data_IF_508804014258
#
_entry.id   IF_508804014258
#
_cell.length_a   1.000
_cell.length_b   1.000
_cell.length_c   1.000
_cell.angle_alpha   90.00
_cell.angle_beta   90.00
_cell.angle_gamma   90.00
#
_symmetry.space_group_name_H-M   'P 1'
#
loop_
_entity.id
_entity.type
_entity.pdbx_description
1 polymer ?
#
# COMPACT_ATOMS: atom_id res chain seq x y z
N UNK A 1 24.33 23.97 -22.46
CA UNK A 1 22.63 23.90 -21.61
C UNK A 1 22.72 22.26 -21.29
N UNK A 2 22.74 21.68 -20.64
CA UNK A 2 22.47 19.86 -20.67
C UNK A 2 21.35 19.69 -20.62
N UNK A 3 21.13 18.92 -21.86
CA UNK A 3 20.06 18.05 -21.99
C UNK A 3 19.21 16.96 -20.61
N UNK A 4 18.31 17.29 -19.93
CA UNK A 4 18.24 16.85 -19.16
C UNK A 4 17.86 15.46 -19.29
N UNK A 5 18.71 14.32 -18.75
CA UNK A 5 17.98 12.85 -18.83
C UNK A 5 16.64 12.70 -18.60
N UNK A 6 16.17 12.13 -19.82
CA UNK A 6 14.62 11.80 -19.63
C UNK A 6 14.69 10.84 -18.86
N UNK A 7 13.69 10.54 -17.85
CA UNK A 7 12.96 10.07 -16.89
C UNK A 7 12.95 8.39 -17.61
N UNK A 8 12.82 7.32 -17.01
CA UNK A 8 12.65 5.85 -17.11
C UNK A 8 11.07 5.63 -16.54
N UNK A 9 10.51 4.43 -17.72
CA UNK A 9 8.98 4.41 -17.23
C UNK A 9 8.69 4.20 -15.85
N UNK A 10 9.77 3.36 -15.23
CA UNK A 10 9.92 3.05 -13.39
C UNK A 10 9.63 4.45 -13.18
N UNK A 11 10.73 5.75 -13.24
CA UNK A 11 11.21 6.81 -12.42
C UNK A 11 9.59 7.93 -12.39
N UNK A 12 9.25 7.52 -13.71
CA UNK A 12 7.17 8.30 -13.77
C UNK A 12 6.50 7.39 -13.24
N UNK A 13 6.78 5.95 -13.31
CA UNK A 13 5.35 5.38 -12.45
C UNK A 13 5.90 5.73 -10.65
N UNK A 14 7.06 5.41 -10.20
CA UNK A 14 7.38 6.22 -8.98
C UNK A 14 6.80 7.63 -8.81
N UNK A 15 7.15 8.49 -9.76
CA UNK A 15 6.58 9.84 -9.03
C UNK A 15 5.26 10.20 -9.20
N UNK A 16 4.65 9.27 -9.77
CA UNK A 16 3.09 9.23 -9.78
C UNK A 16 2.56 8.43 -8.27
N UNK A 17 2.88 7.15 -8.60
CA UNK A 17 2.80 6.97 -6.95
C UNK A 17 3.00 7.63 -5.53
N UNK A 18 4.33 8.25 -5.86
CA UNK A 18 4.76 8.95 -4.54
C UNK A 18 3.73 10.11 -4.55
N UNK A 19 3.08 11.04 -5.62
CA UNK A 19 2.15 11.94 -5.84
C UNK A 19 0.82 11.76 -5.01
N UNK A 20 0.42 10.34 -5.57
CA UNK A 20 -1.03 10.04 -5.25
C UNK A 20 -0.65 9.87 -3.69
N UNK A 21 0.04 8.74 -2.94
CA UNK A 21 0.61 8.39 -1.69
C UNK A 21 0.83 9.28 -0.72
N UNK A 22 1.51 10.32 -0.92
CA UNK A 22 1.78 11.58 -0.09
C UNK A 22 0.78 12.86 -0.33
N UNK A 23 0.42 13.12 -1.28
CA UNK A 23 -0.79 14.60 -1.67
C UNK A 23 -1.65 13.91 -1.51
N UNK A 24 -2.07 12.87 -1.87
CA UNK A 24 -3.28 12.60 -2.14
C UNK A 24 -3.96 11.52 -0.91
N UNK A 25 -3.69 10.83 -0.69
CA UNK A 25 -3.88 9.62 0.26
C UNK A 25 -3.80 9.98 2.05
N UNK A 26 -1.96 10.08 2.23
CA UNK A 26 -1.44 10.63 3.62
C UNK A 26 -2.68 12.16 4.05
N UNK A 27 -3.10 11.84 5.12
CA UNK A 27 -3.56 12.66 5.91
C UNK A 27 -5.35 13.02 5.39
N UNK A 28 -5.26 11.55 4.37
CA UNK A 28 -7.03 11.92 3.52
C UNK A 28 -7.38 10.51 3.61
N UNK A 29 -7.06 10.04 5.06
CA UNK A 29 -7.47 8.66 5.31
C UNK A 29 -8.91 8.66 5.87
N UNK A 30 -9.77 7.77 4.97
CA UNK A 30 -10.77 7.43 5.79
C UNK A 30 -10.99 6.30 7.01
N UNK A 31 -12.05 5.95 7.22
CA UNK A 31 -12.12 5.05 8.27
C UNK A 31 -12.54 3.71 7.68
N UNK A 32 -11.79 2.65 8.02
CA UNK A 32 -12.05 1.82 7.44
C UNK A 32 -12.71 0.63 8.50
N UNK A 33 -13.86 0.23 8.02
CA UNK A 33 -14.85 -0.51 8.78
C UNK A 33 -14.80 -1.60 9.73
N UNK A 34 -13.98 -2.79 9.08
CA UNK A 34 -13.18 -4.08 9.20
C UNK A 34 -12.70 -3.44 10.73
N UNK A 35 -12.13 -2.31 11.00
CA UNK A 35 -11.08 -2.07 12.26
C UNK A 35 -12.25 -0.77 13.15
N UNK A 36 -13.04 0.17 12.46
CA UNK A 36 -13.72 1.07 13.33
C UNK A 36 -12.40 2.07 13.47
N UNK A 37 -11.03 2.28 12.40
CA UNK A 37 -10.68 3.17 12.65
C UNK A 37 -10.28 3.77 11.58
N UNK A 38 -9.22 4.47 11.17
CA UNK A 38 -8.33 4.80 9.86
C UNK A 38 -7.12 4.18 9.86
N UNK A 39 -6.75 3.22 8.99
CA UNK A 39 -5.27 3.31 8.26
C UNK A 39 -4.58 3.92 8.11
N UNK A 40 -3.34 4.19 8.65
CA UNK A 40 -2.97 5.80 8.26
C UNK A 40 -1.60 5.02 7.51
N UNK A 41 -1.70 6.07 6.85
CA UNK A 41 -0.91 6.23 5.60
C UNK A 41 1.09 6.78 5.78
N UNK A 42 1.73 5.93 6.11
CA UNK A 42 2.93 6.66 6.70
C UNK A 42 4.37 6.55 5.92
N UNK A 43 5.47 7.39 5.95
CA UNK A 43 6.39 7.11 5.34
C UNK A 43 7.04 6.22 5.05
N UNK A 44 7.01 4.51 6.69
CA UNK A 44 8.00 3.50 6.23
C UNK A 44 6.86 2.71 5.92
N UNK A 45 5.64 3.23 5.21
CA UNK A 45 4.61 2.02 4.40
C UNK A 45 5.24 2.62 3.04
N UNK A 46 5.95 3.72 2.84
CA UNK A 46 6.14 4.31 1.49
C UNK A 46 7.75 3.50 1.51
N UNK A 47 8.09 3.57 2.01
CA UNK A 47 9.75 2.71 2.02
C UNK A 47 9.50 1.08 1.93
N UNK A 48 8.58 0.70 2.33
CA UNK A 48 8.41 -0.89 2.61
C UNK A 48 8.19 -1.22 0.56
N UNK A 49 7.43 0.29 0.24
CA UNK A 49 6.97 -0.34 -1.15
C UNK A 49 8.22 0.12 -2.23
N UNK A 50 9.17 0.75 -1.76
CA UNK A 50 10.30 1.10 -2.78
C UNK A 50 11.60 0.13 -2.58
N UNK A 51 11.95 -0.03 -1.24
CA UNK A 51 12.85 -0.63 -0.59
C UNK A 51 12.67 -1.50 0.04
N UNK A 52 11.99 -3.01 -0.32
CA UNK A 52 11.85 -4.30 0.43
C UNK A 52 12.77 -4.58 0.92
N UNK A 53 12.61 -5.42 1.97
CA UNK A 53 13.67 -6.63 2.70
C UNK A 53 14.12 -7.38 1.55
N UNK A 54 12.90 -8.00 0.92
CA UNK A 54 13.19 -9.27 -0.67
C UNK A 54 13.16 -8.21 -1.58
N UNK A 55 14.61 -8.50 -2.39
CA UNK A 55 14.81 -7.42 -3.41
C UNK A 55 13.37 -7.55 -4.77
N UNK A 56 12.53 -7.14 -4.82
CA UNK A 56 11.66 -6.85 -5.88
C UNK A 56 12.54 -6.15 -7.28
N UNK A 57 11.99 -6.85 -8.42
CA UNK A 57 12.39 -5.55 -10.10
C UNK A 57 11.43 -4.84 -9.30
N UNK A 58 12.23 -3.71 -10.78
CA UNK A 58 11.40 -2.57 -11.07
C UNK A 58 10.28 -2.54 -11.77
N UNK A 59 9.91 -3.54 -12.56
CA UNK A 59 7.94 -4.26 -13.10
C UNK A 59 7.18 -4.57 -11.77
N UNK A 60 7.49 -5.18 -10.51
CA UNK A 60 7.07 -5.87 -9.60
C UNK A 60 6.48 -4.50 -8.44
N UNK A 61 7.55 -3.60 -8.47
CA UNK A 61 7.24 -2.40 -7.94
C UNK A 61 6.66 -1.56 -8.50
N UNK A 62 6.57 -1.50 -9.98
CA UNK A 62 5.89 -0.84 -10.97
C UNK A 62 4.66 -1.03 -10.79
N UNK A 63 3.95 -2.15 -10.71
CA UNK A 63 2.94 -3.21 -10.36
C UNK A 63 1.86 -2.50 -9.51
N UNK A 64 2.98 -2.83 -8.08
CA UNK A 64 2.23 -2.07 -6.95
C UNK A 64 1.60 -0.66 -6.68
N UNK A 65 2.68 0.18 -7.44
CA UNK A 65 2.45 1.46 -7.43
C UNK A 65 1.39 1.92 -8.53
N UNK A 66 1.08 0.78 -9.41
CA UNK A 66 -0.35 1.20 -9.77
C UNK A 66 -1.73 1.34 -9.22
N UNK A 67 -1.39 -0.12 -8.45
CA UNK A 67 -2.77 -0.66 -7.44
C UNK A 67 -3.09 0.31 -6.08
N UNK A 68 -2.18 1.09 -5.95
CA UNK A 68 -2.06 2.68 -4.74
C UNK A 68 -3.52 2.84 -4.69
N UNK A 69 -4.20 3.04 -5.90
CA UNK A 69 -6.12 3.96 -5.84
C UNK A 69 -6.55 2.37 -5.56
N UNK A 70 -6.67 1.45 -6.00
CA UNK A 70 -7.08 0.45 -5.80
C UNK A 70 -7.17 0.04 -4.20
N UNK A 71 -5.97 -0.04 -3.64
CA UNK A 71 -5.30 -0.47 -2.24
C UNK A 71 -6.38 0.18 -1.13
N UNK A 72 -6.13 1.82 -1.53
CA UNK A 72 -7.25 2.27 -0.84
C UNK A 72 -8.45 2.64 -0.86
N UNK A 73 -9.29 2.32 -1.99
CA UNK A 73 -10.71 1.92 -2.21
C UNK A 73 -11.28 0.57 -1.45
N UNK A 74 -10.37 -0.19 -1.38
CA UNK A 74 -10.20 -1.79 -0.78
C UNK A 74 -10.58 -1.20 0.82
N UNK A 75 -9.53 -0.56 1.12
CA UNK A 75 -9.59 -0.43 2.49
C UNK A 75 -10.24 0.78 2.78
N UNK A 76 -11.29 1.38 2.42
CA UNK A 76 -12.39 2.25 2.72
C UNK A 76 -13.59 1.51 2.80
N UNK A 77 -13.55 0.64 2.07
CA UNK A 77 -15.30 -0.20 1.59
C UNK A 77 -14.74 -1.88 2.40
N UNK A 78 -13.61 -1.87 2.95
CA UNK A 78 -13.76 -3.39 3.86
C UNK A 78 -14.67 -3.92 4.75
N UNK A 79 -15.25 -4.64 4.56
CA UNK A 79 -15.71 -5.07 6.35
C UNK A 79 -15.18 -5.70 7.45
N UNK A 80 -14.22 -6.99 6.55
CA UNK A 80 -13.29 -8.12 7.21
C UNK A 80 -11.96 -7.76 6.42
N UNK A 81 -11.22 -8.49 7.49
CA UNK A 81 -10.00 -9.04 6.76
C UNK A 81 -10.01 -10.29 6.53
N UNK A 82 -9.14 -11.17 5.64
CA UNK A 82 -9.14 -12.05 5.19
C UNK A 82 -7.95 -13.05 5.59
N UNK A 83 -6.96 -12.96 5.93
CA UNK A 83 -5.41 -13.02 6.59
C UNK A 83 -5.23 -12.53 7.77
N UNK A 84 -4.94 -13.04 9.30
CA UNK A 84 -4.21 -12.60 10.19
C UNK A 84 -2.95 -13.36 10.69
N UNK A 85 -1.85 -12.66 11.00
CA UNK A 85 -0.67 -13.31 10.91
C UNK A 85 0.23 -11.95 12.53
N UNK A 86 0.50 -12.78 13.39
CA UNK A 86 1.42 -12.36 14.60
C UNK A 86 2.88 -13.11 14.42
N UNK A 87 3.64 -12.60 14.66
CA UNK A 87 5.01 -12.62 14.81
C UNK A 87 5.71 -11.14 15.69
N UNK A 88 6.87 -11.37 16.14
CA UNK A 88 7.78 -10.48 17.23
C UNK A 88 8.12 -8.96 16.42
N UNK A 89 7.36 -8.73 15.35
CA UNK A 89 7.26 -7.40 14.85
C UNK A 89 6.18 -6.35 15.32
N UNK A 90 4.49 -7.57 15.06
CA UNK A 90 3.66 -7.43 15.55
C UNK A 90 2.75 -8.09 14.77
N UNK A 91 1.61 -7.41 14.47
CA UNK A 91 0.05 -8.45 13.20
C UNK A 91 0.27 -7.77 12.48
N UNK A 92 -0.24 -8.13 11.47
CA UNK A 92 -0.50 -8.11 9.79
C UNK A 92 -1.71 -8.73 9.60
N UNK A 93 -2.48 -8.03 8.82
CA UNK A 93 -3.67 -7.87 8.68
C UNK A 93 -3.73 -7.85 6.85
N UNK A 94 -4.51 -9.10 6.30
CA UNK A 94 -4.49 -8.90 4.73
C UNK A 94 -6.03 -8.79 4.44
N UNK A 95 -6.09 -7.86 3.76
CA UNK A 95 -6.99 -7.28 2.46
C UNK A 95 -7.17 -7.68 1.26
N UNK A 96 -8.12 -9.05 1.21
CA UNK A 96 -7.86 -9.41 -0.63
C UNK A 96 -9.36 -9.14 -1.06
N UNK A 97 -9.22 -8.84 -1.88
CA UNK A 97 -10.69 -8.00 -3.11
C UNK A 97 -10.44 -7.83 -4.16
N UNK A 98 -12.06 -7.80 -5.10
CA UNK A 98 -11.89 -7.74 -6.30
C UNK A 98 -12.12 -6.56 -6.12
N UNK A 99 -11.56 -5.29 -7.30
CA UNK A 99 -11.01 -3.80 -7.04
C UNK A 99 -10.75 -3.79 -8.70
N UNK A 100 -12.14 -3.29 -9.22
CA UNK A 100 -11.32 -2.66 -10.91
C UNK A 100 -10.94 -3.47 -11.80
N UNK A 101 -11.39 -4.49 -11.85
CA UNK A 101 -10.52 -5.51 -12.78
C UNK A 101 -9.64 -6.44 -12.01
N UNK A 102 -9.24 -6.19 -11.05
CA UNK A 102 -7.98 -6.65 -10.26
C UNK A 102 -8.53 -7.56 -9.40
N UNK A 103 -7.92 -8.64 -9.06
CA UNK A 103 -7.51 -9.50 -7.50
C UNK A 103 -6.48 -8.33 -6.77
N UNK A 104 -6.32 -8.10 -5.29
CA UNK A 104 -5.51 -7.37 -5.15
C UNK A 104 -4.94 -7.68 -3.51
N UNK A 105 -4.32 -8.22 -2.94
CA UNK A 105 -4.09 -8.11 -1.37
C UNK A 105 -3.22 -6.93 -0.64
N UNK A 106 -3.73 -6.17 0.03
CA UNK A 106 -3.62 -5.14 0.98
C UNK A 106 -3.19 -6.05 2.18
N UNK A 107 -2.07 -5.32 2.82
CA UNK A 107 -1.36 -5.80 3.68
C UNK A 107 -1.20 -4.20 4.77
N UNK A 108 -1.26 -4.45 5.99
CA UNK A 108 -2.03 -3.78 6.88
C UNK A 108 -1.20 -4.03 8.25
N UNK A 109 -0.22 -3.40 9.32
CA UNK A 109 0.18 -3.78 10.36
C UNK A 109 -0.16 -2.91 11.36
N UNK A 110 -0.07 -3.68 12.92
CA UNK A 110 0.16 -2.87 14.29
C UNK A 110 0.67 -3.45 15.02
N UNK A 111 1.41 -2.76 16.18
CA UNK A 111 2.22 -2.90 17.25
C UNK A 111 1.04 -4.44 17.73
N UNK A 112 0.29 -4.04 18.21
CA UNK A 112 -1.11 -4.92 19.30
C UNK A 112 -2.13 -5.05 18.39
N UNK A 113 -3.41 -5.84 18.79
CA UNK A 113 -4.09 -6.38 17.53
C UNK A 113 -5.12 -5.31 17.54
N UNK A 114 -5.31 -4.61 18.59
CA UNK A 114 -6.07 -3.32 18.66
C UNK A 114 -5.84 -2.24 18.19
N UNK A 115 -4.32 -1.99 18.31
CA UNK A 115 -3.61 -1.12 18.07
C UNK A 115 -4.08 -0.11 17.45
N UNK A 116 -3.39 1.10 16.76
CA UNK A 116 -3.08 2.07 15.44
C UNK A 116 -2.79 0.71 14.26
N UNK A 117 -3.67 1.42 13.34
CA UNK A 117 -3.29 0.45 11.78
C UNK A 117 -2.21 1.04 11.22
N UNK A 118 -1.33 0.72 10.24
CA UNK A 118 -0.62 0.97 9.61
C UNK A 118 -0.66 0.74 7.85
N UNK A 119 -0.95 1.34 6.93
CA UNK A 119 -0.98 0.92 5.29
C UNK A 119 1.05 0.18 5.59
N UNK A 120 1.34 -1.12 5.00
CA UNK A 120 2.27 -1.77 4.92
C UNK A 120 2.28 -1.82 3.79
N UNK A 121 1.20 -2.29 2.96
CA UNK A 121 2.22 -3.08 0.99
C UNK A 121 0.41 -3.38 0.31
N UNK A 122 0.75 -3.43 -0.64
CA UNK A 122 -0.15 -3.77 -1.77
C UNK A 122 0.61 -4.98 -2.54
N UNK A 123 -0.27 -5.85 -3.35
CA UNK A 123 0.05 -6.86 -4.46
C UNK A 123 -1.27 -6.78 -5.30
N UNK A 124 -0.74 -7.44 -6.48
CA UNK A 124 -1.68 -8.07 -7.30
C UNK A 124 -1.61 -9.83 -7.25
N UNK A 125 -2.61 -10.48 -6.63
CA UNK A 125 -3.04 -11.97 -7.00
C UNK A 125 -3.41 -11.96 -8.37
N UNK A 126 -2.54 -12.83 -8.89
CA UNK A 126 -3.28 -13.68 -10.16
C UNK A 126 -4.06 -15.13 -9.18
#
# INVERSE_FOLDING_TARGET
MAKGKRKSKFDKARDKAHRFYFNKWRGNEKTTPAFGQKIRVTRSGWNHLINPYHKRTKVEQARRFEVLPLARKLLEEAQTFQEHRKDNFGHYFAFVGYVGGRKIKVVVRSKTFHGQKFFFSVMIVL
#
